data_IF_324074244960
#
_entry.id   IF_324074244960
#
_cell.length_a   1.000
_cell.length_b   1.000
_cell.length_c   1.000
_cell.angle_alpha   90.00
_cell.angle_beta   90.00
_cell.angle_gamma   90.00
#
_symmetry.space_group_name_H-M   'P 1'
#
loop_
_entity.id
_entity.type
_entity.pdbx_description
1 polymer ?
#
# COMPACT_ATOMS: atom_id res chain seq x y z
N UNK A 1 15.28 2.87 -22.18
CA UNK A 1 14.61 2.37 -21.51
C UNK A 1 14.59 3.25 -19.69
N UNK A 2 13.60 3.79 -19.01
CA UNK A 2 14.14 4.58 -17.84
C UNK A 2 14.18 3.36 -16.78
N UNK A 3 15.00 4.04 -16.12
CA UNK A 3 15.19 3.13 -14.74
C UNK A 3 14.60 3.27 -13.85
N UNK A 4 14.15 2.93 -13.17
CA UNK A 4 12.94 2.46 -12.35
C UNK A 4 13.37 2.70 -10.79
N UNK A 5 13.75 3.89 -10.03
CA UNK A 5 13.97 4.03 -8.69
C UNK A 5 12.57 3.68 -7.58
N UNK A 6 12.86 2.84 -6.74
CA UNK A 6 12.32 3.06 -5.68
C UNK A 6 12.50 4.02 -4.44
N UNK A 7 11.86 4.94 -3.93
CA UNK A 7 12.30 5.44 -2.52
C UNK A 7 11.30 5.78 -1.67
N UNK A 8 11.69 5.88 0.01
CA UNK A 8 10.38 6.78 0.67
C UNK A 8 10.12 7.79 -0.03
N UNK A 9 8.60 8.37 0.25
CA UNK A 9 8.17 9.17 -0.38
C UNK A 9 8.58 10.38 0.63
N UNK A 10 8.90 11.54 0.07
CA UNK A 10 9.29 13.01 0.79
C UNK A 10 7.70 13.87 0.49
N UNK A 11 7.78 14.98 1.47
CA UNK A 11 6.97 15.86 0.98
C UNK A 11 5.97 16.63 -0.32
N UNK A 12 7.64 16.89 -0.76
CA UNK A 12 6.86 17.24 -1.96
C UNK A 12 6.22 16.29 -2.75
N UNK A 13 6.04 15.21 -2.64
CA UNK A 13 5.63 13.80 -3.42
C UNK A 13 4.01 14.37 -3.36
N UNK A 14 3.89 14.54 -2.41
CA UNK A 14 2.11 14.50 -1.78
C UNK A 14 1.24 15.82 -3.59
N UNK A 15 1.61 16.77 -3.97
CA UNK A 15 1.73 16.88 -5.27
C UNK A 15 1.52 15.93 -5.98
N UNK A 16 3.00 15.50 -5.97
CA UNK A 16 3.68 14.92 -7.33
C UNK A 16 2.58 13.59 -7.84
N UNK A 17 1.83 12.64 -6.78
CA UNK A 17 1.39 11.16 -6.84
C UNK A 17 0.04 11.92 -7.39
N UNK A 18 -0.76 13.32 -7.24
CA UNK A 18 -1.79 13.67 -8.10
C UNK A 18 -1.70 14.00 -9.43
N UNK A 19 -0.38 15.05 -9.78
CA UNK A 19 0.07 15.34 -11.09
C UNK A 19 0.75 14.57 -11.62
N UNK A 20 1.15 13.82 -11.19
CA UNK A 20 1.50 12.71 -12.10
C UNK A 20 0.61 11.13 -12.49
N UNK A 21 -0.75 11.32 -11.37
CA UNK A 21 -1.87 10.34 -12.11
C UNK A 21 -1.45 9.06 -11.36
N UNK A 22 -1.01 8.82 -10.20
CA UNK A 22 -0.70 7.40 -9.74
C UNK A 22 -2.21 7.70 -8.79
N UNK A 23 -2.29 8.72 -7.79
CA UNK A 23 -3.76 8.51 -7.00
C UNK A 23 -4.65 9.70 -7.86
N UNK A 24 -6.29 9.11 -7.81
CA UNK A 24 -7.06 10.45 -8.43
C UNK A 24 -8.29 9.46 -8.46
N UNK A 25 -9.56 10.17 -8.58
CA UNK A 25 -11.14 10.06 -8.71
C UNK A 25 -11.36 10.14 -7.36
N UNK A 26 -12.41 9.97 -6.45
CA UNK A 26 -12.97 10.22 -4.99
C UNK A 26 -12.30 9.77 -3.98
N UNK A 27 -12.11 10.16 -2.93
CA UNK A 27 -11.63 9.36 -2.00
C UNK A 27 -13.43 9.12 -0.83
N UNK A 28 -13.06 8.24 -0.70
CA UNK A 28 -13.95 7.99 0.53
C UNK A 28 -14.61 8.87 1.49
N UNK A 29 -14.20 9.72 1.68
CA UNK A 29 -13.78 10.34 2.53
C UNK A 29 -14.23 12.08 2.00
N UNK A 30 -14.62 11.83 1.01
CA UNK A 30 -14.74 13.23 0.25
C UNK A 30 -13.52 14.44 0.04
N UNK A 31 -12.25 14.15 1.19
CA UNK A 31 -11.64 15.41 1.20
C UNK A 31 -10.25 15.28 -0.50
N UNK A 32 -9.41 16.02 -0.48
CA UNK A 32 -8.73 15.88 -2.03
C UNK A 32 -7.85 14.98 -1.56
N UNK A 33 -7.25 14.53 -2.79
CA UNK A 33 -6.03 13.43 -2.50
C UNK A 33 -5.27 13.96 -2.12
N UNK A 34 -4.41 15.51 -2.25
CA UNK A 34 -3.36 16.18 -1.80
C UNK A 34 -3.49 15.97 -0.30
N UNK A 35 -3.88 16.28 0.18
CA UNK A 35 -4.82 16.60 1.72
C UNK A 35 -4.65 15.19 2.13
N UNK A 36 -4.74 13.93 1.39
CA UNK A 36 -5.10 12.56 2.36
C UNK A 36 -3.35 11.73 2.20
N UNK A 37 -3.09 12.43 1.33
CA UNK A 37 -1.51 12.15 1.01
C UNK A 37 -0.58 13.07 2.31
N UNK A 38 -0.70 13.84 2.14
CA UNK A 38 -0.60 14.77 3.64
C UNK A 38 -0.27 14.42 4.84
N UNK A 39 -1.59 13.36 5.58
CA UNK A 39 -2.21 13.32 6.67
C UNK A 39 -1.20 11.19 6.37
N UNK A 40 -1.08 11.11 5.45
CA UNK A 40 -0.47 9.68 5.53
C UNK A 40 1.31 9.82 5.69
N UNK A 41 1.89 11.15 4.96
CA UNK A 41 3.14 11.54 5.43
C UNK A 41 3.73 11.56 6.43
N UNK A 42 2.24 12.50 7.13
CA UNK A 42 2.30 12.66 9.17
C UNK A 42 3.03 11.32 9.72
N UNK A 43 1.50 10.56 9.25
CA UNK A 43 1.53 8.89 9.75
C UNK A 43 3.08 8.11 9.64
N UNK A 44 3.65 8.75 8.49
CA UNK A 44 5.36 7.89 8.36
C UNK A 44 6.22 8.44 9.11
N UNK A 45 6.25 9.68 9.88
CA UNK A 45 7.42 10.58 10.46
C UNK A 45 6.63 10.21 11.71
N UNK A 46 5.57 10.24 12.00
CA UNK A 46 5.36 9.24 12.97
C UNK A 46 5.70 7.81 13.64
N UNK A 47 6.04 7.01 12.48
CA UNK A 47 6.58 5.92 12.72
C UNK A 47 5.49 5.01 12.55
N UNK A 48 3.79 5.62 12.21
CA UNK A 48 3.05 4.31 12.12
C UNK A 48 2.98 3.62 11.10
N UNK A 49 3.38 4.12 9.73
CA UNK A 49 3.46 3.31 8.40
C UNK A 49 4.50 4.18 7.58
N UNK A 50 5.02 3.63 6.16
CA UNK A 50 6.20 3.36 5.64
C UNK A 50 5.22 3.85 4.45
N UNK A 51 6.00 4.68 3.40
CA UNK A 51 5.43 5.22 2.01
C UNK A 51 6.62 4.85 0.88
N UNK A 52 6.32 3.68 -0.31
CA UNK A 52 7.47 3.94 -1.34
C UNK A 52 6.39 4.09 -2.22
N UNK A 53 7.63 5.31 -2.80
CA UNK A 53 7.02 5.66 -4.40
C UNK A 53 8.28 5.21 -5.46
N UNK A 54 7.73 4.77 -6.81
CA UNK A 54 8.44 3.87 -7.71
C UNK A 54 8.48 5.34 -8.48
N UNK A 55 10.14 5.89 -9.75
CA UNK A 55 9.96 6.76 -10.14
C UNK A 55 10.96 6.85 -11.28
N UNK A 56 10.69 7.40 -12.19
CA UNK A 56 11.69 7.28 -14.02
C UNK A 56 11.61 8.56 -14.04
N UNK A 57 12.44 8.21 -15.28
CA UNK A 57 12.61 9.94 -16.00
C UNK A 57 11.15 10.83 -15.92
N UNK A 58 10.23 10.19 -16.26
CA UNK A 58 8.85 10.39 -16.73
C UNK A 58 7.76 11.36 -15.49
N UNK A 59 8.40 10.85 -13.89
CA UNK A 59 7.77 10.93 -13.07
C UNK A 59 7.49 10.03 -12.46
N UNK A 60 6.28 10.33 -11.55
CA UNK A 60 6.01 9.00 -10.38
C UNK A 60 5.09 7.66 -11.38
N UNK A 61 5.60 6.88 -10.92
CA UNK A 61 4.88 5.32 -11.63
C UNK A 61 3.45 4.82 -10.15
N UNK A 62 4.26 4.63 -8.97
CA UNK A 62 3.31 4.10 -8.28
C UNK A 62 3.25 4.37 -6.80
N UNK A 63 2.79 3.97 -6.09
CA UNK A 63 3.13 3.80 -4.62
C UNK A 63 2.28 2.43 -3.75
N UNK A 64 3.02 2.52 -2.72
CA UNK A 64 2.61 1.15 -1.68
C UNK A 64 2.69 1.60 -0.51
N UNK A 65 2.04 1.43 0.86
CA UNK A 65 2.50 1.37 1.62
C UNK A 65 2.16 0.11 2.84
N UNK A 66 3.33 0.97 3.94
CA UNK A 66 3.52 -0.50 5.05
C UNK A 66 2.95 -0.08 6.36
N UNK A 67 2.05 -0.83 7.15
CA UNK A 67 0.97 0.18 8.09
C UNK A 67 1.21 -0.79 9.22
N UNK A 68 2.34 -0.26 10.02
CA UNK A 68 2.78 -0.76 11.05
C UNK A 68 1.34 -0.48 12.32
N UNK A 69 0.86 0.06 12.66
CA UNK A 69 -0.18 0.95 13.60
C UNK A 69 -1.41 1.34 13.04
N UNK A 70 -2.59 1.38 13.19
CA UNK A 70 -3.91 1.81 12.73
C UNK A 70 -3.65 3.37 13.47
N UNK A 71 -4.79 4.09 12.82
CA UNK A 71 -4.66 5.31 13.34
C UNK A 71 -6.09 5.92 14.36
N UNK A 72 -6.60 6.84 15.16
CA UNK A 72 -7.30 7.02 15.91
C UNK A 72 -7.79 5.78 16.70
N UNK A 73 -7.10 4.80 17.18
CA UNK A 73 -7.76 3.89 18.16
C UNK A 73 -7.93 2.38 17.76
N UNK A 74 -8.14 2.79 16.00
CA UNK A 74 -8.65 1.45 15.54
C UNK A 74 -7.50 0.27 15.95
N UNK A 75 -8.64 -0.94 16.38
CA UNK A 75 -7.65 -1.91 16.54
C UNK A 75 -7.95 -3.35 15.50
N UNK A 76 -6.62 -3.93 14.93
CA UNK A 76 -7.04 -5.47 14.43
C UNK A 76 -5.96 -5.85 14.45
N UNK A 77 -5.55 -6.27 15.34
CA UNK A 77 -3.80 -6.90 15.44
C UNK A 77 -4.03 -8.25 14.45
N UNK A 78 -4.53 -8.51 13.48
CA UNK A 78 -4.37 -9.63 12.53
C UNK A 78 -4.23 -9.26 11.14
N UNK A 79 -4.57 -7.51 11.19
CA UNK A 79 -3.91 -6.92 9.84
C UNK A 79 -2.86 -6.23 10.28
N UNK A 80 -2.55 -6.11 11.58
CA UNK A 80 -1.31 -5.01 11.47
C UNK A 80 -1.23 -4.78 13.32
N UNK A 81 -0.41 -5.25 14.10
CA UNK A 81 -0.35 -5.16 15.34
C UNK A 81 0.75 -4.49 16.23
N UNK A 82 1.77 -4.17 15.46
CA UNK A 82 2.98 -2.90 16.04
C UNK A 82 4.37 -3.89 16.03
N UNK A 83 4.42 -5.10 15.83
CA UNK A 83 5.35 -5.83 16.46
C UNK A 83 5.99 -6.94 15.25
N UNK A 84 4.88 -7.69 14.62
CA UNK A 84 5.20 -8.80 13.56
C UNK A 84 4.33 -8.72 12.34
N UNK A 85 3.29 -7.96 12.50
CA UNK A 85 2.18 -7.94 11.44
C UNK A 85 2.11 -6.86 10.95
N UNK A 86 2.04 -6.58 9.74
CA UNK A 86 1.83 -5.00 9.51
C UNK A 86 0.80 -5.15 8.05
N UNK A 87 0.23 -4.56 7.64
CA UNK A 87 -0.59 -4.74 6.25
C UNK A 87 -0.40 -3.70 5.12
N UNK A 88 -0.13 -4.07 3.80
CA UNK A 88 -0.27 -3.22 2.54
C UNK A 88 -0.52 -2.52 2.27
N UNK A 89 -0.92 -1.38 2.01
CA UNK A 89 -2.64 -0.82 1.83
C UNK A 89 -1.68 0.77 0.78
N UNK A 90 -3.15 0.76 0.04
CA UNK A 90 -2.59 1.82 -1.42
C UNK A 90 -1.54 1.64 -2.20
N UNK A 91 -1.72 0.35 -2.82
CA UNK A 91 -1.10 0.05 -3.57
C UNK A 91 -1.89 0.14 -5.36
N UNK A 92 -0.84 1.51 -5.75
CA UNK A 92 -1.36 2.45 -6.98
C UNK A 92 -0.18 2.35 -8.00
N UNK A 93 -0.21 2.00 -9.14
CA UNK A 93 0.49 2.33 -10.20
C UNK A 93 0.05 3.32 -10.95
N UNK A 94 0.10 4.27 -11.94
CA UNK A 94 0.21 5.17 -12.90
C UNK A 94 -0.94 4.34 -14.35
N UNK A 95 -1.93 4.32 -14.94
CA UNK A 95 -2.23 3.85 -16.18
C UNK A 95 -1.46 3.26 -16.90
N UNK A 96 -0.83 3.85 -17.62
CA UNK A 96 0.60 3.91 -18.20
C UNK A 96 2.19 3.24 -17.84
N UNK A 97 1.91 3.42 -16.16
CA UNK A 97 3.63 2.33 -15.58
C UNK A 97 3.85 1.31 -16.40
N UNK A 98 5.19 1.10 -16.85
CA UNK A 98 5.92 -0.08 -17.20
C UNK A 98 5.17 -1.32 -16.32
N UNK A 99 5.44 -2.69 -17.02
CA UNK A 99 4.98 -3.61 -16.34
C UNK A 99 6.01 -3.82 -15.51
N UNK A 100 5.05 -4.63 -14.09
CA UNK A 100 6.09 -4.89 -13.13
C UNK A 100 6.64 -4.27 -12.19
N UNK A 101 5.83 -2.86 -12.53
CA UNK A 101 6.20 -1.94 -10.95
C UNK A 101 5.47 -2.30 -9.54
N UNK A 102 4.46 -2.61 -10.05
CA UNK A 102 3.63 -3.08 -8.52
C UNK A 102 4.09 -4.33 -7.59
N UNK A 103 4.65 -5.13 -8.66
CA UNK A 103 5.77 -6.41 -8.24
C UNK A 103 7.32 -5.59 -7.95
N UNK A 104 7.42 -4.68 -8.28
CA UNK A 104 8.46 -4.15 -7.80
C UNK A 104 8.69 -3.50 -6.49
N UNK A 105 7.24 -3.15 -6.08
CA UNK A 105 7.20 -2.26 -5.05
C UNK A 105 6.73 -3.37 -3.98
N UNK A 106 6.16 -4.42 -4.49
CA UNK A 106 5.75 -5.53 -3.16
C UNK A 106 7.31 -5.76 -2.80
N UNK A 107 7.85 -6.34 -3.69
CA UNK A 107 9.33 -6.77 -3.32
C UNK A 107 9.97 -6.39 -2.81
N UNK A 108 9.87 -4.97 -2.70
CA UNK A 108 10.30 -3.79 -1.85
C UNK A 108 10.11 -3.73 -0.72
N UNK A 109 8.72 -3.91 -0.36
CA UNK A 109 7.90 -3.77 0.82
C UNK A 109 8.37 -4.93 1.51
N UNK A 110 8.56 -5.74 1.04
CA UNK A 110 8.61 -7.24 1.73
C UNK A 110 10.45 -7.51 2.45
N UNK A 111 11.45 -6.90 1.86
CA UNK A 111 12.40 -6.96 1.78
C UNK A 111 12.67 -5.81 3.05
N UNK A 112 11.78 -4.79 2.88
CA UNK A 112 11.98 -3.63 4.47
C UNK A 112 10.88 -4.35 5.61
N UNK A 113 10.00 -5.43 5.46
CA UNK A 113 9.73 -5.61 6.22
C UNK A 113 10.37 -6.54 6.91
N UNK A 114 10.76 -7.50 6.72
CA UNK A 114 11.99 -8.58 6.63
C UNK A 114 13.12 -7.78 7.69
N UNK A 115 13.42 -6.61 6.98
CA UNK A 115 14.45 -5.83 7.85
C UNK A 115 13.98 -5.04 9.21
N UNK A 116 12.90 -4.72 9.45
CA UNK A 116 11.75 -4.42 10.76
C UNK A 116 11.62 -5.70 11.28
N UNK A 117 11.69 -7.20 10.98
CA UNK A 117 11.31 -8.22 11.57
C UNK A 117 10.00 -8.15 11.94
N UNK A 118 9.18 -7.84 10.44
CA UNK A 118 8.00 -8.08 10.85
C UNK A 118 7.74 -9.84 9.63
N UNK A 119 7.02 -10.38 10.42
CA UNK A 119 6.98 -12.13 9.51
C UNK A 119 5.78 -12.27 9.11
N UNK A 120 4.72 -11.34 9.09
CA UNK A 120 3.27 -11.49 8.69
C UNK A 120 3.50 -10.26 7.66
N UNK A 121 2.95 -10.78 6.24
CA UNK A 121 2.25 -8.82 5.45
C UNK A 121 0.54 -9.49 5.97
N UNK A 122 0.09 -8.00 5.47
CA UNK A 122 -1.55 -8.49 5.04
C UNK A 122 -1.90 -7.62 3.78
N UNK A 123 -3.07 -8.31 3.27
CA UNK A 123 -3.89 -7.01 1.87
C UNK A 123 -5.57 -7.26 2.09
N UNK A 124 -6.40 -6.18 2.42
CA UNK A 124 -7.77 -5.90 2.37
C UNK A 124 -8.32 -5.54 1.18
N UNK A 125 -8.55 -6.37 0.72
CA UNK A 125 -9.50 -6.43 -1.03
C UNK A 125 -11.05 -6.58 -0.88
N UNK A 126 -11.36 -5.31 -1.28
CA UNK A 126 -12.82 -6.11 -1.93
C UNK A 126 -13.25 -7.78 -2.80
N UNK A 127 -13.67 -8.12 -1.75
CA UNK A 127 -14.04 -9.65 -2.78
C UNK A 127 -14.49 -9.89 -4.15
N UNK A 128 -14.83 -8.62 -4.81
CA UNK A 128 -15.48 -8.55 -6.23
C UNK A 128 -14.50 -8.30 -7.13
N UNK A 129 -13.21 -7.78 -6.84
CA UNK A 129 -12.05 -7.58 -7.17
C UNK A 129 -11.16 -8.35 -7.73
N UNK A 130 -11.76 -9.84 -8.66
CA UNK A 130 -10.83 -10.59 -8.75
C UNK A 130 -9.50 -10.60 -9.39
N UNK A 131 -9.17 -9.90 -10.05
CA UNK A 131 -8.02 -8.73 -10.91
C UNK A 131 -7.07 -8.70 -9.44
N UNK A 132 -7.11 -7.65 -8.75
CA UNK A 132 -6.52 -7.72 -7.46
C UNK A 132 -6.41 -9.03 -6.69
N UNK A 133 -7.33 -9.64 -6.31
CA UNK A 133 -7.47 -10.99 -5.78
C UNK A 133 -6.24 -11.82 -6.76
N UNK A 134 -6.53 -12.03 -7.49
CA UNK A 134 -5.75 -12.71 -8.57
C UNK A 134 -4.31 -12.55 -8.51
N UNK A 135 -4.36 -11.07 -8.52
CA UNK A 135 -2.49 -10.21 -8.54
C UNK A 135 -1.78 -10.79 -6.78
N UNK A 136 -2.70 -10.71 -5.58
CA UNK A 136 -2.01 -10.86 -4.21
C UNK A 136 -1.82 -12.54 -4.10
N UNK A 137 -2.75 -13.19 -5.05
CA UNK A 137 -2.35 -14.47 -4.73
C UNK A 137 -0.80 -15.17 -5.37
N UNK A 138 -1.03 -14.56 -6.83
CA UNK A 138 0.23 -14.72 -7.30
C UNK A 138 1.46 -14.17 -6.58
N UNK A 139 1.52 -12.93 -5.58
CA UNK A 139 2.95 -12.71 -5.05
C UNK A 139 2.85 -14.09 -3.90
N UNK A 140 1.89 -15.22 -3.59
CA UNK A 140 1.80 -15.61 -2.51
C UNK A 140 0.57 -15.84 -1.11
N UNK A 141 -0.23 -14.62 -1.16
CA UNK A 141 -0.92 -14.17 -0.05
C UNK A 141 -2.10 -15.02 -0.58
N UNK A 142 -2.71 -15.53 0.92
CA UNK A 142 -3.67 -16.59 1.19
C UNK A 142 -5.19 -16.01 1.97
N UNK A 143 -6.12 -16.08 1.67
CA UNK A 143 -7.19 -15.64 2.33
C UNK A 143 -7.35 -16.39 3.73
N UNK A 144 -7.29 -15.14 5.10
CA UNK A 144 -7.45 -15.88 5.87
C UNK A 144 -8.89 -15.52 6.88
N UNK A 145 -9.32 -14.54 6.00
CA UNK A 145 -10.72 -13.58 6.94
C UNK A 145 -11.59 -13.25 5.89
N UNK A 146 -12.95 -13.00 5.89
CA UNK A 146 -14.08 -12.36 4.96
C UNK A 146 -14.72 -11.41 6.24
N UNK A 147 -14.61 -10.54 6.02
CA UNK A 147 -15.16 -9.57 6.39
C UNK A 147 -16.62 -8.69 6.10
N UNK A 148 -18.04 -8.88 6.19
CA UNK A 148 -18.66 -7.48 5.81
C UNK A 148 -18.61 -6.38 5.86
N UNK A 149 -18.62 -5.37 5.28
CA UNK A 149 -18.79 -3.56 5.31
C UNK A 149 -19.57 -2.88 4.19
N UNK A 150 -20.52 -2.31 5.11
CA UNK A 150 -21.04 -1.24 4.27
C UNK A 150 -21.89 -1.58 2.93
N UNK A 151 -22.64 -3.05 2.77
CA UNK A 151 -22.94 -4.00 1.42
C UNK A 151 -22.18 -4.66 1.00
N UNK A 152 -20.69 -4.84 1.26
CA UNK A 152 -19.81 -5.48 0.39
C UNK A 152 -19.37 -6.54 1.66
N UNK A 153 -18.64 -7.33 0.86
CA UNK A 153 -18.00 -8.21 1.23
C UNK A 153 -15.70 -8.12 1.27
N UNK A 154 -15.28 -7.64 1.69
CA UNK A 154 -13.93 -7.55 2.30
C UNK A 154 -13.09 -8.45 2.12
N UNK A 155 -11.73 -9.12 1.99
CA UNK A 155 -11.25 -10.35 2.02
C UNK A 155 -10.10 -9.97 2.84
N UNK A 156 -9.53 -10.68 3.66
CA UNK A 156 -8.13 -10.29 4.38
C UNK A 156 -7.18 -11.89 4.08
N UNK A 157 -6.01 -11.53 3.03
CA UNK A 157 -5.12 -12.25 3.13
C UNK A 157 -4.10 -12.03 3.92
N UNK A 158 -2.95 -12.96 3.45
CA UNK A 158 -1.76 -12.89 4.15
C UNK A 158 -0.89 -13.92 4.05
N UNK A 159 0.66 -13.38 3.79
CA UNK A 159 2.02 -14.21 3.27
C UNK A 159 2.82 -14.01 4.70
N UNK A 160 3.36 -14.83 4.98
CA UNK A 160 4.91 -15.25 6.17
C UNK A 160 5.85 -14.63 5.01
N UNK A 161 6.34 -13.92 5.66
CA UNK A 161 7.62 -13.65 5.00
C UNK A 161 9.19 -13.32 5.52
N UNK A 162 9.04 -13.99 6.86
CA UNK A 162 10.38 -14.46 7.48
C UNK A 162 11.09 -15.51 6.81
#
# INVERSE_FOLDING_TARGET
VSRVFIRYALPRDADRLVSDGVVGGPTASGEPWTQRVQKWLAEQQAGRRLILVAEDASGLLGTVQLVFKFPNGYHDPEAANGIDVAMIEALRTRGDAPHGVATQLITDVQNIARKRNVRTLTFLLPMNDNRAIAQVKSWGFQEFRIMPEQGRMLGFFRKSVD
#
